data_IF_028874522768
#
_entry.id   IF_028874522768
#
_cell.length_a   1.000
_cell.length_b   1.000
_cell.length_c   1.000
_cell.angle_alpha   90.00
_cell.angle_beta   90.00
_cell.angle_gamma   90.00
#
_symmetry.space_group_name_H-M   'P 1'
#
loop_
_entity.id
_entity.type
_entity.pdbx_description
1 polymer ?
#
# COMPACT_ATOMS: atom_id res chain seq x y z
N UNK A 1 7.72 0.79 15.90
CA UNK A 1 7.24 1.37 15.22
C UNK A 1 7.85 0.97 13.56
N UNK A 2 7.47 1.24 12.74
CA UNK A 2 7.25 1.00 11.98
C UNK A 2 7.57 2.05 10.69
N UNK A 3 8.81 1.84 10.06
CA UNK A 3 9.82 2.96 9.84
C UNK A 3 8.73 3.27 8.66
N UNK A 4 8.92 4.78 8.20
CA UNK A 4 8.28 5.19 6.88
C UNK A 4 8.74 4.94 5.89
N UNK A 5 8.02 4.69 5.08
CA UNK A 5 8.72 4.06 3.79
C UNK A 5 9.35 5.23 3.20
N UNK A 6 10.34 4.74 2.58
CA UNK A 6 11.54 5.79 1.85
C UNK A 6 10.90 6.15 0.30
N UNK A 7 11.19 7.19 -0.21
CA UNK A 7 10.67 7.21 -2.02
C UNK A 7 11.42 6.24 -2.71
N UNK A 8 12.20 5.17 -2.62
CA UNK A 8 12.31 4.52 -2.98
C UNK A 8 12.20 3.34 -2.94
N UNK A 9 11.71 2.77 -1.27
CA UNK A 9 10.54 2.00 -1.29
C UNK A 9 9.29 1.67 -1.77
N UNK A 10 9.32 3.13 -1.63
CA UNK A 10 8.21 3.45 -2.46
C UNK A 10 7.90 2.71 -3.77
N UNK A 11 8.91 3.70 -4.72
CA UNK A 11 9.10 3.38 -6.24
C UNK A 11 9.44 2.05 -6.20
N UNK A 12 9.94 1.23 -5.39
CA UNK A 12 9.61 -0.23 -5.70
C UNK A 12 8.40 -1.10 -5.44
N UNK A 13 7.78 -0.79 -4.01
CA UNK A 13 6.72 -1.38 -4.04
C UNK A 13 5.43 -1.32 -5.56
N UNK A 14 5.31 0.17 -6.14
CA UNK A 14 4.58 0.40 -6.93
C UNK A 14 5.31 0.10 -8.02
N UNK A 15 6.45 -0.10 -8.69
CA UNK A 15 6.96 -1.31 -9.40
C UNK A 15 6.65 -2.66 -9.45
N UNK A 16 6.59 -3.01 -8.20
CA UNK A 16 6.44 -4.29 -8.10
C UNK A 16 5.01 -5.14 -8.23
N UNK A 17 3.78 -3.97 -7.66
CA UNK A 17 2.68 -4.48 -7.57
C UNK A 17 2.63 -4.27 -9.47
N UNK A 18 2.71 -3.00 -10.57
CA UNK A 18 2.52 -3.18 -11.47
C UNK A 18 3.08 -4.58 -12.35
N UNK A 19 4.29 -4.95 -11.33
CA UNK A 19 4.72 -6.64 -12.31
C UNK A 19 3.77 -7.44 -12.05
N UNK A 20 3.38 -7.61 -11.19
CA UNK A 20 2.19 -8.67 -10.72
C UNK A 20 0.34 -7.89 -11.69
N UNK A 21 0.18 -6.63 -11.37
CA UNK A 21 -1.00 -6.80 -12.04
C UNK A 21 -0.45 -7.06 -13.53
N UNK A 22 0.67 -7.07 -14.48
CA UNK A 22 1.15 -7.14 -15.27
C UNK A 22 0.87 -8.63 -15.69
N UNK A 23 1.04 -9.81 -14.73
CA UNK A 23 2.08 -11.17 -14.57
C UNK A 23 2.97 -11.36 -14.63
N UNK A 24 3.95 -10.06 -14.92
CA UNK A 24 5.46 -10.16 -15.07
C UNK A 24 6.33 -10.47 -14.15
N UNK A 25 6.48 -11.53 -14.02
CA UNK A 25 7.58 -12.59 -12.77
C UNK A 25 8.80 -12.26 -13.52
N UNK A 26 9.65 -11.78 -14.53
CA UNK A 26 10.74 -11.15 -14.88
C UNK A 26 10.76 -9.66 -14.13
N UNK A 27 10.33 -8.95 -14.41
CA UNK A 27 9.67 -7.69 -13.57
C UNK A 27 9.57 -7.99 -12.33
N UNK A 28 9.70 -8.66 -11.73
CA UNK A 28 9.22 -8.64 -10.47
C UNK A 28 10.62 -9.02 -9.50
N UNK A 29 11.43 -10.16 -10.27
CA UNK A 29 12.50 -11.01 -10.14
C UNK A 29 13.59 -10.25 -10.14
N UNK A 30 13.14 -8.67 -11.13
CA UNK A 30 14.13 -7.47 -11.72
C UNK A 30 13.99 -6.47 -10.31
N UNK A 31 13.64 -6.55 -9.26
CA UNK A 31 13.32 -5.95 -8.02
C UNK A 31 14.38 -6.31 -6.46
N UNK A 32 15.05 -6.24 -6.73
CA UNK A 32 15.82 -7.13 -5.67
C UNK A 32 15.88 -5.65 -4.72
N UNK A 33 15.93 -6.17 -2.90
CA UNK A 33 16.17 -4.79 -1.80
C UNK A 33 18.24 -4.29 -2.04
N UNK A 34 18.17 -2.93 -2.08
CA UNK A 34 19.05 -2.83 -1.71
C UNK A 34 19.79 -3.22 0.30
N UNK A 35 21.35 -2.98 0.47
CA UNK A 35 22.00 -2.83 1.22
C UNK A 35 20.92 -2.13 2.25
N UNK A 36 19.96 -2.14 3.58
CA UNK A 36 19.30 -1.97 4.61
C UNK A 36 17.60 -1.60 3.43
N UNK A 37 17.50 -1.91 2.64
CA UNK A 37 16.41 -2.11 2.08
C UNK A 37 15.19 -3.22 2.63
N UNK A 38 14.13 -2.99 3.23
CA UNK A 38 13.00 -4.08 3.10
C UNK A 38 13.10 -5.45 1.80
N UNK A 39 13.44 -6.64 2.52
CA UNK A 39 13.00 -7.93 0.94
C UNK A 39 11.29 -7.34 0.68
N UNK A 40 11.49 -7.70 -0.52
CA UNK A 40 9.86 -7.65 -1.52
C UNK A 40 8.80 -8.02 -0.27
N UNK A 41 8.36 -9.13 -0.20
CA UNK A 41 7.34 -9.56 0.74
C UNK A 41 7.02 -8.13 1.62
N UNK A 42 8.13 -8.52 2.75
CA UNK A 42 8.13 -6.93 3.70
C UNK A 42 7.56 -5.72 3.14
N UNK A 43 8.20 -5.63 2.01
CA UNK A 43 7.68 -3.93 1.49
C UNK A 43 6.66 -3.93 1.16
N UNK A 44 5.97 -5.24 0.00
CA UNK A 44 4.71 -5.15 0.31
C UNK A 44 3.56 -5.17 1.07
N UNK A 45 3.84 -5.65 2.24
CA UNK A 45 2.99 -6.00 3.28
C UNK A 45 3.21 -4.03 3.88
N UNK A 46 4.14 -4.03 4.03
CA UNK A 46 3.96 -2.60 5.02
C UNK A 46 3.54 -1.57 3.85
N UNK A 47 3.99 -1.21 2.23
CA UNK A 47 3.13 -0.82 1.49
C UNK A 47 1.74 -1.06 1.34
N UNK A 48 0.97 -2.44 1.47
CA UNK A 48 0.14 -2.00 1.42
C UNK A 48 -0.70 -1.98 2.12
N UNK A 49 -0.45 -2.00 3.99
CA UNK A 49 -0.85 -1.59 5.36
C UNK A 49 -1.49 -0.31 5.10
N UNK A 50 -0.02 0.27 4.57
CA UNK A 50 -0.35 1.90 4.48
C UNK A 50 -1.17 2.99 3.96
N UNK A 51 -1.11 1.99 2.74
CA UNK A 51 -2.23 2.52 1.36
C UNK A 51 -3.42 2.02 2.05
N UNK A 52 -4.04 0.88 2.62
CA UNK A 52 -5.32 0.29 3.23
C UNK A 52 -5.48 1.24 4.26
N UNK A 53 -4.61 1.87 4.98
CA UNK A 53 -4.98 2.54 6.59
C UNK A 53 -5.29 3.68 5.63
N UNK A 54 -4.59 4.54 4.41
CA UNK A 54 -5.03 5.53 4.24
C UNK A 54 -6.12 5.44 3.26
N UNK A 55 -6.88 4.37 2.64
CA UNK A 55 -7.61 4.44 1.91
C UNK A 55 -9.12 4.51 3.06
N UNK A 56 -8.76 3.49 3.88
CA UNK A 56 -9.99 3.70 5.06
C UNK A 56 -9.89 5.25 6.18
N UNK A 57 -9.03 5.85 6.24
CA UNK A 57 -8.90 7.09 6.77
C UNK A 57 -9.62 8.35 5.95
N UNK A 58 -9.54 7.98 4.72
CA UNK A 58 -10.16 9.10 3.81
C UNK A 58 -12.11 8.42 3.59
N UNK A 59 -11.83 7.20 3.54
CA UNK A 59 -13.29 6.84 3.29
C UNK A 59 -14.44 7.05 4.55
N UNK A 60 -13.40 7.14 5.51
CA UNK A 60 -14.32 7.90 7.02
C UNK A 60 -14.45 9.78 7.16
N UNK A 61 -13.88 10.08 5.98
CA UNK A 61 -13.54 11.86 6.16
C UNK A 61 -12.76 12.44 6.91
N UNK A 62 -11.61 10.97 7.28
CA UNK A 62 -10.89 11.98 8.46
C UNK A 62 -9.85 12.84 7.35
N UNK A 63 -9.69 14.03 8.11
CA UNK A 63 -8.45 14.54 6.84
C UNK A 63 -7.46 15.41 8.02
N UNK A 64 -6.61 16.32 7.15
CA UNK A 64 -6.10 17.20 7.62
C UNK A 64 -6.64 18.22 8.29
N UNK A 65 -7.69 18.88 8.31
CA UNK A 65 -8.71 19.91 8.50
C UNK A 65 -9.36 19.16 9.41
N UNK A 66 -9.53 17.94 9.63
CA UNK A 66 -10.82 17.84 11.06
C UNK A 66 -10.20 17.98 12.10
N UNK A 67 -11.14 18.84 12.79
CA UNK A 67 -10.80 19.02 14.38
C UNK A 67 -10.56 17.43 15.10
N UNK A 68 -10.01 18.16 16.51
CA UNK A 68 -9.64 16.93 17.08
C UNK A 68 -10.29 15.85 17.70
N UNK A 69 -11.64 16.62 18.15
CA UNK A 69 -12.84 15.77 18.94
C UNK A 69 -13.21 15.04 18.26
N UNK A 70 -13.47 15.88 16.80
CA UNK A 70 -14.42 15.00 15.49
C UNK A 70 -12.89 13.80 15.00
N UNK A 71 -12.23 13.89 14.82
CA UNK A 71 -11.29 13.12 14.77
C UNK A 71 -11.18 11.73 15.78
N UNK A 72 -11.00 12.01 16.87
CA UNK A 72 -11.27 11.28 17.75
C UNK A 72 -12.71 10.45 17.68
N UNK A 73 -13.96 10.81 17.49
CA UNK A 73 -14.93 10.34 17.46
C UNK A 73 -14.66 9.76 15.59
N UNK A 74 -14.65 9.91 14.53
CA UNK A 74 -14.66 9.39 13.54
C UNK A 74 -13.42 8.14 13.51
N UNK A 75 -12.26 8.10 14.40
CA UNK A 75 -11.84 7.10 14.74
C UNK A 75 -11.94 5.98 15.51
N UNK A 76 -13.28 6.47 16.17
CA UNK A 76 -13.58 5.23 17.33
C UNK A 76 -14.62 4.63 16.50
N UNK A 77 -15.35 5.44 15.60
CA UNK A 77 -16.51 4.39 14.30
C UNK A 77 -15.68 3.90 13.74
N UNK A 78 -14.62 4.50 13.28
CA UNK A 78 -13.53 3.76 12.32
C UNK A 78 -13.13 1.69 13.13
N UNK A 79 -12.51 2.14 14.27
CA UNK A 79 -12.04 0.99 14.97
C UNK A 79 -13.38 0.21 15.64
N UNK A 80 -14.68 0.92 15.46
CA UNK A 80 -16.23 -0.32 16.04
C UNK A 80 -16.59 -0.70 14.25
N UNK A 81 -16.58 0.03 13.25
CA UNK A 81 -16.62 -0.93 11.88
C UNK A 81 -16.08 -2.21 11.41
N UNK A 82 -16.58 -3.25 11.32
CA UNK A 82 -16.15 -4.45 11.02
C UNK A 82 -15.65 -4.83 9.54
N UNK A 83 -15.43 -3.98 8.53
CA UNK A 83 -14.65 -3.60 7.32
C UNK A 83 -13.60 -3.60 7.57
N UNK A 84 -13.02 -2.04 8.91
CA UNK A 84 -11.65 -1.82 9.17
C UNK A 84 -11.36 -2.74 9.64
N UNK A 85 -11.84 -3.35 11.00
CA UNK A 85 -11.42 -4.57 11.54
C UNK A 85 -11.08 -5.96 10.79
N UNK A 86 -11.43 -6.12 9.63
CA UNK A 86 -11.06 -7.21 9.17
C UNK A 86 -9.80 -6.49 8.12
N UNK A 87 -9.69 -5.77 7.57
CA UNK A 87 -8.92 -5.01 6.91
C UNK A 87 -7.04 -5.38 7.65
N UNK A 88 -6.94 -4.97 8.63
CA UNK A 88 -6.37 -4.62 9.72
C UNK A 88 -6.26 -6.19 9.66
N UNK A 89 -6.91 -7.04 10.51
CA UNK A 89 -6.72 -8.60 10.57
C UNK A 89 -5.61 -8.75 9.40
N UNK A 90 -6.58 -8.41 7.86
CA UNK A 90 -6.07 -9.03 6.68
C UNK A 90 -4.25 -8.38 6.57
N UNK A 91 -3.94 -6.99 6.80
CA UNK A 91 -2.80 -6.57 6.87
C UNK A 91 -2.20 -6.97 7.63
N UNK A 92 -2.36 -7.07 8.78
CA UNK A 92 -1.71 -8.22 9.82
C UNK A 92 -1.17 -9.72 9.52
N UNK A 93 -2.06 -10.35 8.69
CA UNK A 93 -1.86 -11.51 8.71
C UNK A 93 -0.90 -11.61 7.52
N UNK A 94 -0.95 -10.83 6.44
CA UNK A 94 0.25 -10.37 5.51
C UNK A 94 1.20 -9.95 6.33
N UNK A 95 1.64 -8.97 6.67
CA UNK A 95 2.70 -8.97 8.08
C UNK A 95 3.38 -10.08 8.12
N UNK A 96 2.89 -10.72 8.86
CA UNK A 96 3.19 -12.11 9.49
C UNK A 96 3.51 -13.15 7.90
N UNK A 97 3.12 -13.00 7.50
CA UNK A 97 3.58 -13.96 6.01
C UNK A 97 4.61 -13.17 5.59
N UNK A 98 5.04 -12.47 5.10
CA UNK A 98 5.92 -11.78 4.29
C UNK A 98 7.43 -11.98 6.01
N UNK A 99 7.32 -11.76 7.23
CA UNK A 99 8.53 -11.73 8.29
C UNK A 99 8.52 -13.61 7.82
N UNK A 100 7.51 -14.48 8.01
CA UNK A 100 8.40 -15.74 7.37
C UNK A 100 8.97 -16.02 6.35
N UNK A 101 8.67 -15.27 5.34
CA UNK A 101 9.28 -15.67 3.67
C UNK A 101 10.59 -15.38 2.89
N UNK A 102 10.96 -14.27 3.87
CA UNK A 102 12.28 -13.57 3.44
C UNK A 102 11.86 -12.91 2.04
N UNK A 103 12.92 -13.44 1.06
CA UNK A 103 13.20 -12.78 -0.09
C UNK A 103 12.13 -14.14 -1.04
N UNK A 104 11.55 -14.48 -0.65
CA UNK A 104 10.93 -15.78 -2.02
C UNK A 104 9.31 -14.74 -2.40
N UNK A 105 9.99 -15.05 -3.80
CA UNK A 105 9.35 -14.47 -4.90
C UNK A 105 7.84 -14.58 -5.10
N UNK A 106 7.56 -15.86 -4.61
CA UNK A 106 5.92 -16.55 -4.98
C UNK A 106 5.35 -15.80 -3.77
N UNK A 107 5.73 -15.58 -2.80
CA UNK A 107 5.30 -14.99 -1.81
C UNK A 107 5.05 -13.75 -1.86
N UNK A 108 5.78 -12.77 -2.44
CA UNK A 108 5.60 -11.48 -2.57
C UNK A 108 4.93 -11.29 -3.51
N UNK A 109 4.90 -12.14 -4.88
CA UNK A 109 3.67 -12.17 -5.82
C UNK A 109 2.20 -12.28 -4.91
N UNK A 110 2.21 -13.00 -3.93
CA UNK A 110 1.06 -13.41 -3.80
C UNK A 110 0.09 -12.22 -2.58
N UNK A 111 1.35 -11.78 -1.93
CA UNK A 111 0.99 -10.38 -1.15
C UNK A 111 0.80 -9.22 -2.07
N UNK A 112 1.40 -9.02 -3.13
CA UNK A 112 1.08 -8.26 -4.15
C UNK A 112 -0.41 -8.34 -4.83
N UNK A 113 -0.63 -9.61 -4.85
CA UNK A 113 -2.40 -9.74 -5.72
C UNK A 113 -3.01 -9.88 -4.47
N UNK A 114 -3.17 -9.89 -3.23
CA UNK A 114 -4.17 -9.76 -2.22
C UNK A 114 -4.18 -7.80 -1.52
N UNK A 115 -2.93 -7.24 -1.78
CA UNK A 115 -3.23 -5.70 -1.68
C UNK A 115 -3.47 -5.49 -3.21
N UNK A 116 -3.51 -5.65 -4.01
CA UNK A 116 -4.25 -5.08 -5.50
C UNK A 116 -5.74 -5.03 -5.12
N UNK A 117 -6.52 -6.44 -4.92
CA UNK A 117 -7.29 -7.28 -4.33
C UNK A 117 -8.24 -6.23 -3.62
N UNK A 118 -7.40 -5.66 -2.75
CA UNK A 118 -7.78 -5.37 -1.06
C UNK A 118 -8.21 -3.57 -1.82
N UNK A 119 -7.52 -3.45 -2.79
CA UNK A 119 -7.42 -1.42 -3.18
C UNK A 119 -8.65 -1.97 -4.04
N UNK A 120 -9.11 -2.93 -4.92
CA UNK A 120 -10.02 -2.95 -6.01
C UNK A 120 -11.31 -2.94 -5.27
N UNK A 121 -11.57 -3.49 -4.46
CA UNK A 121 -12.50 -4.03 -2.87
C UNK A 121 -12.77 -2.88 -2.86
N UNK A 122 -12.08 -1.84 -2.62
CA UNK A 122 -12.58 -0.20 -2.00
C UNK A 122 -13.12 0.84 -3.34
N UNK A 123 -12.29 0.59 -4.62
CA UNK A 123 -12.20 1.93 -5.64
C UNK A 123 -13.04 1.07 -6.95
N UNK A 124 -13.45 -0.04 -6.44
CA UNK A 124 -13.98 -1.34 -8.24
C UNK A 124 -13.13 -1.49 -9.44
N UNK A 125 -12.43 -0.99 -8.69
CA UNK A 125 -11.11 -0.58 -9.91
C UNK A 125 -10.99 -1.92 -11.13
N UNK A 126 -10.66 -2.12 -12.28
CA UNK A 126 -10.53 -3.29 -12.82
C UNK A 126 -8.59 -3.17 -12.71
N UNK A 127 -8.36 -4.01 -13.83
CA UNK A 127 -6.42 -4.00 -14.12
C UNK A 127 -5.81 -2.82 -14.36
N UNK A 128 -6.69 -2.61 -15.44
CA UNK A 128 -6.58 -1.39 -16.20
C UNK A 128 -6.42 0.17 -15.71
N UNK A 129 -7.51 0.35 -14.93
CA UNK A 129 -6.86 0.87 -13.81
C UNK A 129 -6.22 1.58 -12.91
N UNK A 130 -6.50 0.11 -12.15
CA UNK A 130 -5.14 -0.37 -11.55
C UNK A 130 -3.49 0.05 -11.38
N UNK A 131 -3.73 -0.01 -12.82
CA UNK A 131 -2.30 0.12 -13.74
C UNK A 131 -2.20 1.72 -13.76
N UNK A 132 -3.04 1.78 -14.16
CA UNK A 132 -3.45 3.30 -14.52
C UNK A 132 -3.01 4.14 -13.01
N UNK A 133 -3.59 3.97 -12.14
CA UNK A 133 -3.37 4.44 -10.56
C UNK A 133 -2.56 4.73 -10.66
N UNK A 134 -1.34 3.10 -10.69
CA UNK A 134 -0.14 3.00 -9.98
C UNK A 134 0.75 3.73 -10.30
N UNK A 135 0.56 3.88 -12.24
CA UNK A 135 1.29 4.92 -12.77
C UNK A 135 1.39 6.41 -12.11
N UNK A 136 0.01 7.09 -11.80
CA UNK A 136 -0.11 7.98 -11.63
C UNK A 136 0.71 8.45 -10.16
N UNK A 137 0.62 7.16 -9.25
CA UNK A 137 1.16 7.22 -7.67
C UNK A 137 2.83 6.95 -7.96
N UNK A 138 3.10 6.79 -8.83
CA UNK A 138 4.76 6.67 -9.60
C UNK A 138 5.09 7.84 -9.55
N UNK A 139 4.39 8.78 -10.66
CA UNK A 139 4.56 10.13 -11.42
C UNK A 139 4.53 11.25 -9.97
N UNK A 140 3.73 10.98 -9.21
CA UNK A 140 3.65 11.80 -7.97
C UNK A 140 4.99 11.52 -7.03
N UNK A 141 5.14 10.67 -6.69
CA UNK A 141 6.60 10.31 -5.82
C UNK A 141 8.02 11.08 -6.70
N UNK A 142 7.75 10.92 -7.84
CA UNK A 142 9.16 11.70 -8.76
C UNK A 142 8.94 13.05 -9.03
N UNK A 143 7.88 13.72 -8.80
CA UNK A 143 7.19 15.12 -8.67
C UNK A 143 6.78 15.31 -7.21
N UNK A 144 7.70 15.90 -6.20
CA UNK A 144 7.18 16.37 -4.94
C UNK A 144 6.69 17.47 -5.30
N UNK A 145 5.06 17.85 -5.47
CA UNK A 145 5.05 18.78 -5.61
C UNK A 145 6.19 20.17 -6.13
N UNK A 146 5.93 20.76 -7.25
CA UNK A 146 6.10 21.73 -7.84
C UNK A 146 4.63 22.77 -8.45
N UNK A 147 4.07 22.72 -6.92
CA UNK A 147 2.60 23.57 -6.85
C UNK A 147 2.78 24.90 -5.65
N UNK A 148 3.40 25.46 -5.98
CA UNK A 148 3.27 27.00 -5.62
C UNK A 148 3.95 28.06 -6.28
N UNK A 149 3.77 29.07 -6.43
CA UNK A 149 3.57 30.27 -5.68
C UNK A 149 2.33 31.34 -6.23
N UNK A 150 1.56 31.50 -5.15
CA UNK A 150 0.52 32.47 -5.46
C UNK A 150 0.12 33.49 -6.70
#
# INVERSE_FOLDING_TARGET
MDTELTSDEHLRALAALEAVVSNNDEGLAALPGSAGERPLPELLAVYGRHTLERILVAAFGITATTDRDETRRLVAELNADPQARLTFLLTDALRQQAAAAGDDLATAKRIGISVLGAIAAFTDADNNDALTLLRALRNEVFQPHSTNPR
#
